data_IF_831457013390
#
_entry.id   IF_831457013390
#
_cell.length_a   1.000
_cell.length_b   1.000
_cell.length_c   1.000
_cell.angle_alpha   90.00
_cell.angle_beta   90.00
_cell.angle_gamma   90.00
#
_symmetry.space_group_name_H-M   'P 1'
#
loop_
_entity.id
_entity.type
_entity.pdbx_description
1 polymer ?
#
# COMPACT_ATOMS: atom_id res chain seq x y z
N UNK A 1 -10.07 12.55 22.70
CA UNK A 1 -10.33 11.70 21.88
C UNK A 1 -9.54 10.73 20.91
N UNK A 2 -8.93 11.74 19.79
CA UNK A 2 -7.66 11.09 18.85
C UNK A 2 -6.73 10.50 19.58
N UNK A 3 -5.83 10.73 20.67
CA UNK A 3 -4.86 9.73 21.54
C UNK A 3 -5.36 8.22 21.89
N UNK A 4 -7.15 8.31 22.10
CA UNK A 4 -7.35 6.78 22.96
C UNK A 4 -7.38 6.14 21.19
N UNK A 5 -7.88 6.55 20.41
CA UNK A 5 -8.46 5.73 18.64
C UNK A 5 -6.72 5.34 18.61
N UNK A 6 -5.56 6.59 18.56
CA UNK A 6 -4.17 6.08 18.01
C UNK A 6 -3.67 4.89 18.82
N UNK A 7 -3.53 4.89 20.31
CA UNK A 7 -3.28 4.28 21.27
C UNK A 7 -4.08 2.45 20.54
N UNK A 8 -5.49 2.52 20.48
CA UNK A 8 -6.04 1.35 20.11
C UNK A 8 -5.65 0.98 18.88
N UNK A 9 -5.23 1.93 17.57
CA UNK A 9 -4.59 1.10 16.28
C UNK A 9 -3.51 0.51 16.77
N UNK A 10 -2.49 1.71 17.88
CA UNK A 10 -1.24 0.50 17.97
C UNK A 10 -1.03 -0.73 18.27
N UNK A 11 -1.95 -0.63 19.71
CA UNK A 11 -2.68 -2.27 20.07
C UNK A 11 -2.81 -3.40 18.64
N UNK A 12 -3.62 -2.86 18.15
CA UNK A 12 -4.32 -4.22 16.97
C UNK A 12 -2.91 -4.15 16.20
N UNK A 13 -2.13 -3.15 15.87
CA UNK A 13 -1.20 -3.83 15.13
C UNK A 13 0.20 -4.16 15.71
N UNK A 14 0.21 -4.32 16.76
CA UNK A 14 1.23 -5.09 17.54
C UNK A 14 0.20 -6.51 18.19
N UNK A 15 -0.79 -6.60 18.23
CA UNK A 15 -1.61 -8.11 18.45
C UNK A 15 -1.71 -8.47 16.68
N UNK A 16 -2.27 -8.47 15.69
CA UNK A 16 -1.94 -8.92 14.72
C UNK A 16 -0.25 -9.46 14.07
N UNK A 17 0.11 -8.50 14.73
CA UNK A 17 2.18 -9.22 14.46
C UNK A 17 2.52 -10.03 15.51
N UNK A 18 1.90 -10.07 16.28
CA UNK A 18 1.81 -11.75 17.54
C UNK A 18 1.36 -12.53 16.83
N UNK A 19 -0.04 -12.62 16.24
CA UNK A 19 -0.71 -13.67 15.63
C UNK A 19 -0.08 -13.88 14.61
N UNK A 20 0.60 -12.96 13.63
CA UNK A 20 1.17 -13.75 12.73
C UNK A 20 2.66 -14.66 13.00
N UNK A 21 3.26 -13.67 13.75
CA UNK A 21 4.34 -14.40 14.35
C UNK A 21 4.58 -16.08 15.20
N UNK A 22 3.19 -16.05 15.87
CA UNK A 22 2.29 -17.56 16.12
C UNK A 22 2.31 -18.76 15.15
N UNK A 23 1.53 -17.96 13.95
CA UNK A 23 0.86 -18.90 12.64
C UNK A 23 2.51 -18.97 11.83
N UNK A 24 3.53 -18.42 12.04
CA UNK A 24 4.98 -18.35 11.52
C UNK A 24 5.67 -19.52 12.31
N UNK A 25 5.46 -19.61 13.62
CA UNK A 25 6.04 -20.89 14.47
C UNK A 25 5.75 -22.13 14.16
N UNK A 26 4.64 -22.49 13.30
CA UNK A 26 3.68 -23.32 13.66
C UNK A 26 5.05 -23.97 12.08
N UNK A 27 4.95 -22.96 11.29
CA UNK A 27 5.92 -23.37 9.85
C UNK A 27 7.54 -23.60 10.12
N UNK A 28 8.38 -24.97 10.29
CA UNK A 28 9.24 -24.93 10.42
C UNK A 28 10.59 -24.59 9.71
N UNK A 29 10.32 -23.88 8.60
CA UNK A 29 11.31 -23.87 7.60
C UNK A 29 10.79 -22.45 6.63
N UNK A 30 11.25 -21.27 7.41
CA UNK A 30 11.01 -20.07 6.17
C UNK A 30 12.68 -19.45 6.32
N UNK A 31 13.01 -18.83 5.21
CA UNK A 31 14.07 -17.72 4.81
C UNK A 31 13.69 -16.48 5.01
N UNK A 32 13.13 -15.63 5.49
CA UNK A 32 12.30 -14.55 4.73
C UNK A 32 13.73 -13.17 5.11
N UNK A 33 15.40 -13.46 5.54
CA UNK A 33 15.59 -12.35 5.69
C UNK A 33 16.26 -11.42 5.10
N UNK A 34 16.37 -11.99 3.58
CA UNK A 34 16.95 -10.96 2.32
C UNK A 34 16.11 -9.73 1.53
N UNK A 35 14.91 -10.23 1.19
CA UNK A 35 14.09 -9.54 0.57
C UNK A 35 13.62 -8.26 1.35
N UNK A 36 13.46 -8.44 3.21
CA UNK A 36 12.89 -7.34 4.25
C UNK A 36 13.68 -6.31 4.38
N UNK A 37 15.35 -6.20 4.70
CA UNK A 37 15.73 -5.43 4.57
C UNK A 37 15.94 -4.19 2.61
N UNK A 38 16.36 -4.78 1.84
CA UNK A 38 16.19 -4.22 0.19
C UNK A 38 14.95 -3.25 0.20
N UNK A 39 13.71 -3.77 0.39
CA UNK A 39 12.67 -3.08 0.58
C UNK A 39 12.13 -2.35 1.12
N UNK A 40 13.12 -2.33 1.96
CA UNK A 40 13.05 -1.43 3.57
C UNK A 40 14.43 -0.12 3.03
N UNK A 41 15.24 -0.66 2.56
CA UNK A 41 16.18 0.37 2.23
C UNK A 41 16.01 1.36 1.05
N UNK A 42 15.27 0.93 -0.11
CA UNK A 42 14.85 1.40 -1.18
C UNK A 42 13.91 2.51 -0.92
N UNK A 43 12.96 1.78 0.19
CA UNK A 43 11.26 3.00 0.29
C UNK A 43 12.23 4.27 1.17
N UNK A 44 13.00 3.85 1.99
CA UNK A 44 13.58 4.79 2.58
C UNK A 44 14.67 5.67 1.92
N UNK A 45 15.70 5.40 1.07
CA UNK A 45 16.43 6.18 0.56
C UNK A 45 15.69 6.78 -0.40
N UNK A 46 14.49 6.76 -0.82
CA UNK A 46 13.81 7.23 -2.24
C UNK A 46 13.07 8.46 -1.35
N UNK A 47 12.48 8.23 0.69
CA UNK A 47 12.05 9.20 1.15
C UNK A 47 13.07 10.02 1.74
N UNK A 48 14.42 9.80 1.89
CA UNK A 48 15.14 10.80 2.11
C UNK A 48 15.78 11.62 0.99
N UNK A 49 15.71 10.84 -0.01
CA UNK A 49 15.84 11.80 -1.81
C UNK A 49 15.60 12.81 -1.97
N UNK A 50 14.00 12.27 -1.43
CA UNK A 50 12.91 13.49 -2.13
C UNK A 50 12.83 14.31 -0.95
N UNK A 51 12.66 14.03 0.27
CA UNK A 51 13.07 15.31 1.18
C UNK A 51 14.41 16.47 0.89
N UNK A 52 15.35 15.80 0.43
CA UNK A 52 16.52 16.46 0.64
C UNK A 52 15.90 17.52 -1.33
N UNK A 53 15.24 17.05 -2.30
CA UNK A 53 15.31 17.56 -3.23
C UNK A 53 14.10 18.63 -2.79
N UNK A 54 13.54 18.19 -2.07
CA UNK A 54 11.70 19.30 -1.94
C UNK A 54 12.12 20.44 -1.41
N UNK A 55 13.25 20.36 -0.03
CA UNK A 55 13.50 21.38 0.69
C UNK A 55 13.95 22.81 0.49
N UNK A 56 15.08 22.72 -0.79
CA UNK A 56 15.57 23.86 -1.95
C UNK A 56 13.89 24.48 -2.61
N UNK A 57 13.43 23.56 -2.94
CA UNK A 57 12.11 24.23 -3.91
C UNK A 57 11.19 24.76 -2.98
N UNK A 58 10.85 24.36 -2.19
CA UNK A 58 9.97 25.05 -0.57
C UNK A 58 10.62 26.23 -0.62
N UNK A 59 11.62 26.30 0.08
CA UNK A 59 12.41 27.46 0.28
C UNK A 59 13.22 28.71 -0.43
N UNK A 60 13.35 28.07 -1.35
CA UNK A 60 14.77 28.99 -2.50
C UNK A 60 13.76 29.01 -4.06
N UNK A 61 12.85 27.84 -4.38
CA UNK A 61 12.39 28.78 -5.92
C UNK A 61 11.69 29.75 -5.57
N UNK A 62 11.72 30.45 -6.16
CA UNK A 62 10.84 32.04 -6.36
C UNK A 62 9.86 31.91 -6.99
N UNK A 63 9.73 30.99 -7.70
CA UNK A 63 8.11 30.61 -9.26
C UNK A 63 7.26 29.83 -7.57
N UNK A 64 8.14 29.04 -7.34
CA UNK A 64 7.23 28.01 -6.25
C UNK A 64 6.81 28.74 -4.76
N UNK A 65 7.30 29.62 -4.48
CA UNK A 65 7.44 30.61 -3.37
C UNK A 65 6.30 31.97 -3.73
N UNK A 66 6.23 32.29 -5.14
CA UNK A 66 5.45 33.40 -5.61
C UNK A 66 4.01 32.29 -5.50
N UNK A 67 3.74 31.56 -6.19
CA UNK A 67 2.46 30.77 -6.14
C UNK A 67 2.07 30.83 -4.88
N UNK A 68 2.67 30.39 -3.64
CA UNK A 68 2.25 30.03 -2.61
C UNK A 68 1.67 31.48 -2.25
N UNK A 69 2.89 32.72 -2.34
CA UNK A 69 2.55 33.66 -1.72
C UNK A 69 1.10 34.21 -2.16
N UNK A 70 0.62 34.21 -3.64
CA UNK A 70 -0.50 34.70 -3.98
C UNK A 70 -1.37 33.90 -3.84
N UNK A 71 -1.56 32.68 -3.72
CA UNK A 71 -2.60 31.54 -2.99
C UNK A 71 -3.32 32.12 -1.58
N UNK A 72 -2.06 32.17 -1.03
CA UNK A 72 -2.23 32.80 0.67
C UNK A 72 -2.70 34.46 1.03
N UNK A 73 -2.18 35.02 -0.62
CA UNK A 73 -2.87 36.50 -0.59
C UNK A 73 -4.67 36.42 -0.66
N UNK A 74 -4.97 34.86 -1.55
CA UNK A 74 -6.30 35.38 -2.40
C UNK A 74 -7.00 34.84 -1.47
N UNK A 75 -6.68 34.25 -0.47
CA UNK A 75 -7.43 33.12 0.70
C UNK A 75 -8.06 34.35 1.78
N UNK A 76 -9.41 34.00 2.02
CA UNK A 76 -10.11 34.52 2.60
C UNK A 76 -9.61 34.39 4.34
N UNK A 77 -8.60 33.81 4.32
CA UNK A 77 -8.27 33.00 5.64
C UNK A 77 -7.44 34.35 6.84
N UNK A 78 -6.44 35.14 5.13
CA UNK A 78 -5.63 35.68 5.57
C UNK A 78 -6.44 37.38 6.34
N UNK A 79 -7.50 37.51 5.61
CA UNK A 79 -8.27 38.78 5.67
C UNK A 79 -9.45 38.44 7.47
N UNK A 80 -9.51 37.05 7.54
CA UNK A 80 -10.27 36.56 8.93
C UNK A 80 -9.19 36.95 9.82
N UNK A 81 -8.27 36.67 9.64
CA UNK A 81 -6.77 35.90 11.10
C UNK A 81 -6.31 36.90 11.15
N UNK A 82 -6.21 38.13 10.83
CA UNK A 82 -5.33 39.38 10.56
C UNK A 82 -3.96 38.85 11.12
N UNK A 83 -3.53 38.42 10.75
CA UNK A 83 -2.11 38.07 10.49
C UNK A 83 -0.53 39.08 10.13
N UNK A 84 0.29 38.86 10.92
CA UNK A 84 1.17 40.17 10.03
C UNK A 84 1.93 39.36 9.29
N UNK A 85 2.54 40.50 8.49
CA UNK A 85 2.36 39.91 7.21
C UNK A 85 3.96 38.92 6.48
N UNK A 86 5.07 39.22 7.38
CA UNK A 86 6.00 38.15 7.19
C UNK A 86 6.48 37.06 8.14
N UNK A 87 6.42 37.32 9.68
CA UNK A 87 6.93 35.92 10.24
C UNK A 87 5.66 35.14 10.43
N UNK A 88 4.57 35.33 10.73
CA UNK A 88 3.51 34.52 10.19
C UNK A 88 3.41 33.70 8.99
N UNK A 89 3.82 34.40 8.08
CA UNK A 89 3.83 33.16 6.23
C UNK A 89 4.99 32.05 6.40
N UNK A 90 6.03 32.48 7.03
CA UNK A 90 7.06 31.67 7.56
C UNK A 90 6.67 30.24 7.92
N UNK A 91 6.11 30.90 9.50
CA UNK A 91 5.46 29.73 10.51
C UNK A 91 4.51 29.20 9.86
N UNK A 92 3.73 29.14 9.02
CA UNK A 92 1.95 28.66 8.56
C UNK A 92 3.15 27.48 7.52
N UNK A 93 4.19 28.07 6.65
CA UNK A 93 4.64 27.38 5.58
C UNK A 93 5.62 26.38 6.10
N UNK A 94 6.14 26.77 7.39
CA UNK A 94 7.48 25.66 8.12
C UNK A 94 5.89 24.42 8.83
N UNK A 95 4.74 25.21 9.58
CA UNK A 95 4.27 24.03 9.71
C UNK A 95 3.03 22.96 8.52
N UNK A 96 2.99 23.45 8.08
CA UNK A 96 2.81 22.78 6.22
C UNK A 96 3.50 21.80 6.13
N UNK A 97 4.69 22.34 5.79
CA UNK A 97 5.64 21.15 5.42
C UNK A 97 6.16 20.20 6.26
N UNK A 98 5.53 20.99 7.33
CA UNK A 98 6.08 19.50 8.48
C UNK A 98 4.73 18.41 8.93
N UNK A 99 3.23 18.97 8.10
CA UNK A 99 2.10 18.66 8.18
C UNK A 99 2.23 17.35 7.23
N UNK A 100 2.64 17.43 6.50
CA UNK A 100 2.79 17.08 4.69
C UNK A 100 3.72 15.92 5.23
N UNK A 101 5.17 16.61 5.73
CA UNK A 101 6.09 15.09 6.11
C UNK A 101 5.50 14.17 7.22
N UNK A 102 4.63 14.30 8.19
CA UNK A 102 4.64 13.84 8.89
C UNK A 102 3.07 12.94 8.22
N UNK A 103 2.29 13.46 7.34
CA UNK A 103 1.26 12.65 7.23
C UNK A 103 1.70 11.46 5.92
N UNK A 104 3.08 12.08 4.98
CA UNK A 104 3.73 11.20 3.80
C UNK A 104 4.60 9.99 4.40
N UNK A 105 5.04 10.50 5.70
CA UNK A 105 5.67 9.28 6.57
C UNK A 105 5.38 7.93 7.17
N UNK A 106 4.02 8.89 7.63
CA UNK A 106 3.01 7.75 8.28
C UNK A 106 2.03 6.83 7.19
N UNK A 107 1.66 7.62 6.07
CA UNK A 107 1.35 7.03 4.91
C UNK A 107 2.73 5.60 4.30
N UNK A 108 3.86 5.97 4.44
CA UNK A 108 4.85 5.12 3.84
C UNK A 108 4.90 4.38 4.95
N UNK A 109 4.88 4.32 6.31
CA UNK A 109 4.94 3.29 7.05
C UNK A 109 4.13 2.04 7.07
N UNK A 110 2.96 2.86 6.74
CA UNK A 110 1.79 1.60 6.11
C UNK A 110 1.90 1.46 5.34
N UNK A 111 2.42 1.52 4.55
CA UNK A 111 2.78 1.14 2.72
C UNK A 111 3.75 -0.28 3.18
N UNK A 112 4.71 0.13 4.14
CA UNK A 112 6.06 -0.69 4.17
C UNK A 112 5.21 -1.79 5.09
N UNK A 113 4.62 -1.81 6.01
CA UNK A 113 3.74 -2.59 7.02
C UNK A 113 2.88 -3.88 6.01
N UNK A 114 2.15 -3.19 5.45
CA UNK A 114 0.96 -3.65 4.86
C UNK A 114 1.77 -4.67 3.57
N UNK A 115 2.88 -4.08 2.89
CA UNK A 115 3.42 -4.73 1.81
C UNK A 115 4.18 -6.13 2.27
N UNK A 116 5.19 -5.80 3.50
CA UNK A 116 5.35 -6.79 4.24
C UNK A 116 4.73 -7.93 4.54
N UNK A 117 3.70 -7.61 5.98
CA UNK A 117 2.83 -8.69 6.13
C UNK A 117 2.28 -9.35 4.60
N UNK A 118 1.58 -9.15 4.09
CA UNK A 118 1.40 -9.24 2.61
C UNK A 118 2.48 -10.74 2.26
N UNK A 119 3.82 -10.36 2.26
CA UNK A 119 4.95 -11.00 1.74
C UNK A 119 4.91 -11.83 3.08
N UNK A 120 4.73 -11.94 3.98
CA UNK A 120 5.13 -13.69 5.14
C UNK A 120 3.79 -14.36 4.88
N UNK A 121 2.72 -13.48 4.50
CA UNK A 121 1.25 -14.30 3.85
C UNK A 121 1.72 -15.38 2.79
N UNK A 122 2.57 -14.37 1.84
CA UNK A 122 2.50 -15.60 0.38
C UNK A 122 3.59 -16.35 0.94
N UNK A 123 4.83 -15.97 1.66
CA UNK A 123 5.60 -17.19 2.05
C UNK A 123 5.14 -18.19 2.95
N UNK A 124 4.00 -17.81 3.74
CA UNK A 124 3.15 -18.86 4.59
C UNK A 124 2.33 -19.83 3.74
N UNK A 125 1.64 -19.15 2.55
CA UNK A 125 0.86 -19.73 1.31
C UNK A 125 1.46 -20.77 0.74
N UNK A 126 3.28 -20.36 0.08
CA UNK A 126 3.88 -20.95 -0.77
C UNK A 126 4.32 -22.22 0.10
N UNK A 127 4.68 -22.12 1.11
CA UNK A 127 4.82 -23.27 2.08
C UNK A 127 4.14 -24.40 2.30
N UNK A 128 2.53 -23.49 2.10
CA UNK A 128 1.95 -24.81 2.13
C UNK A 128 1.25 -25.52 0.90
N UNK A 129 1.37 -24.57 0.32
CA UNK A 129 1.36 -25.51 -1.08
C UNK A 129 2.78 -26.57 -1.02
N UNK A 130 3.69 -26.08 -0.77
CA UNK A 130 4.91 -27.49 -1.16
C UNK A 130 4.38 -28.44 -0.48
N UNK A 131 4.35 -28.37 0.72
CA UNK A 131 3.71 -29.12 1.97
C UNK A 131 2.48 -29.67 1.82
N UNK A 132 1.23 -29.33 0.50
CA UNK A 132 0.17 -30.33 0.49
C UNK A 132 0.33 -30.78 -1.13
N UNK A 133 1.71 -30.55 -1.61
CA UNK A 133 1.90 -31.16 -2.83
C UNK A 133 2.93 -32.58 -2.22
N UNK A 134 3.74 -32.52 -0.98
CA UNK A 134 4.46 -33.38 -0.24
C UNK A 134 3.60 -34.40 0.38
N UNK A 135 2.53 -34.11 0.64
CA UNK A 135 1.52 -34.97 1.92
C UNK A 135 1.30 -36.54 1.01
N UNK A 136 1.63 -37.62 1.77
CA UNK A 136 0.72 -38.91 1.72
C UNK A 136 0.30 -39.41 3.09
N UNK A 137 -0.13 -38.73 4.01
CA UNK A 137 -0.97 -38.89 5.17
C UNK A 137 -2.27 -37.65 5.40
N UNK A 138 -3.59 -38.86 5.84
CA UNK A 138 -4.59 -37.59 5.85
C UNK A 138 -4.53 -36.90 7.21
N UNK A 139 -3.65 -37.53 8.72
CA UNK A 139 -3.62 -36.69 9.60
C UNK A 139 -2.45 -35.16 9.10
N UNK A 140 -1.60 -35.37 8.51
CA UNK A 140 -0.48 -34.27 7.85
C UNK A 140 -1.83 -33.55 7.39
N UNK A 141 -2.64 -33.63 6.37
CA UNK A 141 -3.51 -33.09 5.46
C UNK A 141 -4.24 -32.49 6.84
N UNK A 142 -5.16 -32.79 7.76
CA UNK A 142 -6.05 -31.79 8.72
C UNK A 142 -4.79 -31.09 8.88
N UNK A 143 -3.92 -31.36 9.65
CA UNK A 143 -3.32 -30.00 10.63
C UNK A 143 -2.63 -28.52 9.49
N UNK A 144 -2.30 -29.46 7.88
CA UNK A 144 -2.75 -28.19 6.72
C UNK A 144 -3.70 -27.58 6.22
N UNK A 145 -4.68 -27.96 6.78
CA UNK A 145 -6.05 -27.36 6.27
C UNK A 145 -6.60 -26.13 7.72
N UNK A 146 -6.06 -26.69 9.01
CA UNK A 146 -6.10 -26.05 10.08
C UNK A 146 -5.16 -24.67 9.83
N UNK A 147 -4.13 -25.11 9.36
CA UNK A 147 -3.38 -23.91 9.35
C UNK A 147 -3.54 -22.73 8.19
N UNK A 148 -4.08 -23.25 6.92
CA UNK A 148 -4.64 -22.29 6.10
C UNK A 148 -6.06 -22.00 6.86
N UNK A 149 -6.92 -22.54 7.41
CA UNK A 149 -8.23 -21.33 7.81
C UNK A 149 -7.38 -20.41 9.19
N UNK A 150 -6.42 -21.04 9.82
CA UNK A 150 -5.40 -19.28 10.73
C UNK A 150 -5.35 -18.44 9.90
N UNK A 151 -4.70 -19.19 8.55
CA UNK A 151 -4.12 -17.53 7.54
C UNK A 151 -5.39 -17.08 6.77
N UNK A 152 -6.51 -17.48 6.59
CA UNK A 152 -7.57 -16.97 5.84
C UNK A 152 -8.28 -16.17 7.23
N UNK A 153 -8.67 -16.48 8.02
CA UNK A 153 -9.01 -15.54 9.10
C UNK A 153 -8.35 -14.67 9.26
N UNK A 154 -6.77 -14.57 9.45
CA UNK A 154 -5.89 -13.45 9.19
C UNK A 154 -5.95 -12.57 8.36
N UNK A 155 -6.29 -12.68 7.15
CA UNK A 155 -6.17 -12.06 5.78
C UNK A 155 -7.22 -11.40 5.92
N UNK A 156 -9.05 -12.05 6.52
CA UNK A 156 -10.09 -11.69 6.39
C UNK A 156 -9.93 -10.43 7.42
N UNK A 157 -9.10 -10.56 9.34
CA UNK A 157 -9.16 -9.10 9.89
C UNK A 157 -8.26 -7.94 9.30
N UNK A 158 -7.23 -8.63 8.20
CA UNK A 158 -6.14 -7.97 8.09
C UNK A 158 -7.19 -6.69 7.07
N UNK A 159 -7.98 -7.26 5.80
CA UNK A 159 -8.19 -6.46 5.07
C UNK A 159 -9.67 -5.98 5.82
N UNK A 160 -10.81 -6.22 6.77
CA UNK A 160 -11.63 -5.61 7.40
C UNK A 160 -11.04 -4.48 8.44
N UNK A 161 -9.93 -4.30 8.96
CA UNK A 161 -9.22 -3.11 9.25
C UNK A 161 -8.78 -2.69 8.76
N UNK A 162 -7.61 -2.70 7.53
CA UNK A 162 -6.72 -2.13 6.56
C UNK A 162 -7.54 -1.43 5.03
N UNK A 163 -8.27 -2.15 4.47
CA UNK A 163 -9.33 -2.19 3.36
C UNK A 163 -9.67 -0.90 3.21
N UNK A 164 -9.96 -0.22 4.12
CA UNK A 164 -9.93 1.96 4.14
C UNK A 164 -8.83 2.29 4.04
N UNK A 165 -8.04 1.98 5.02
CA UNK A 165 -6.47 2.69 4.78
C UNK A 165 -5.66 2.38 3.45
N UNK A 166 -5.59 1.43 2.91
CA UNK A 166 -5.98 0.77 1.46
C UNK A 166 -6.11 1.88 0.33
N UNK A 167 -7.38 1.90 0.37
CA UNK A 167 -7.99 2.78 -0.24
C UNK A 167 -7.74 4.64 -0.68
N UNK A 168 -7.52 4.70 0.85
CA UNK A 168 -7.14 6.18 0.92
C UNK A 168 -5.59 6.44 0.18
N UNK A 169 -4.99 5.20 0.29
CA UNK A 169 -3.53 5.24 0.30
C UNK A 169 -3.33 5.23 -1.51
N UNK A 170 -4.09 4.60 -1.85
CA UNK A 170 -3.80 4.15 -2.98
C UNK A 170 -4.46 5.43 -3.70
N UNK A 171 -5.87 6.20 -3.30
CA UNK A 171 -6.55 7.42 -4.13
C UNK A 171 -5.25 8.32 -3.79
N UNK A 172 -4.87 8.76 -2.64
CA UNK A 172 -3.47 9.49 -2.49
C UNK A 172 -2.67 9.79 -3.11
N UNK A 173 -2.02 8.35 -3.25
CA UNK A 173 -0.71 8.35 -4.33
C UNK A 173 -1.13 8.44 -5.72
N UNK A 174 -2.74 8.34 -6.12
CA UNK A 174 -3.09 8.50 -7.53
C UNK A 174 -3.23 9.88 -7.77
N UNK A 175 -3.88 10.85 -6.62
CA UNK A 175 -3.87 12.09 -7.14
C UNK A 175 -2.07 12.79 -6.94
N UNK A 176 -1.02 12.30 -6.06
CA UNK A 176 -0.39 12.54 -6.15
C UNK A 176 0.75 12.16 -7.29
N UNK A 177 0.44 10.96 -8.10
CA UNK A 177 1.16 10.91 -9.64
C UNK A 177 0.43 12.32 -10.49
N UNK A 178 -1.10 12.12 -10.47
CA UNK A 178 -1.47 12.93 -11.32
C UNK A 178 -1.02 14.86 -11.28
N UNK A 179 -0.81 14.80 -10.03
CA UNK A 179 -0.04 16.24 -9.92
C UNK A 179 1.07 16.54 -10.45
N UNK A 180 1.98 15.20 -9.75
CA UNK A 180 3.09 15.77 -10.49
C UNK A 180 3.24 15.56 -11.41
N UNK A 181 2.72 14.59 -12.39
CA UNK A 181 2.90 14.66 -14.21
C UNK A 181 2.18 16.36 -14.68
N UNK A 182 1.19 16.14 -14.35
CA UNK A 182 0.54 17.38 -15.00
C UNK A 182 1.64 18.50 -14.85
N UNK A 183 1.85 18.98 -13.76
CA UNK A 183 3.10 19.94 -13.34
C UNK A 183 4.30 19.93 -14.47
N UNK A 184 4.78 18.97 -14.61
CA UNK A 184 6.04 18.23 -15.82
C UNK A 184 5.20 18.63 -16.92
N UNK A 185 4.14 18.72 -17.46
CA UNK A 185 3.83 18.24 -18.86
C UNK A 185 3.58 20.23 -19.15
N UNK A 186 3.51 20.47 -18.28
CA UNK A 186 2.50 22.17 -18.62
C UNK A 186 3.87 23.04 -18.27
N UNK A 187 4.26 23.21 -17.38
CA UNK A 187 5.31 24.08 -17.28
C UNK A 187 6.50 23.96 -17.89
N UNK A 188 7.04 24.17 -19.06
CA UNK A 188 7.96 24.24 -19.67
C UNK A 188 9.52 25.41 -18.86
N UNK A 189 8.68 26.68 -18.51
CA UNK A 189 9.74 26.93 -17.51
C UNK A 189 10.26 26.60 -16.15
N UNK A 190 10.46 25.60 -15.95
CA UNK A 190 10.73 24.94 -14.31
C UNK A 190 12.27 24.86 -14.44
N UNK A 191 12.51 25.37 -12.86
CA UNK A 191 14.47 25.04 -12.74
C UNK A 191 14.78 23.28 -12.96
N UNK A 192 15.74 23.30 -13.13
CA UNK A 192 16.28 22.34 -12.99
C UNK A 192 15.84 21.45 -11.63
N UNK A 193 16.14 21.78 -10.27
CA UNK A 193 15.77 21.56 -9.42
C UNK A 193 14.76 21.14 -9.20
N UNK A 194 13.61 21.80 -9.42
CA UNK A 194 11.78 22.06 -9.51
C UNK A 194 11.59 20.45 -10.21
N UNK A 195 11.97 20.79 -11.56
CA UNK A 195 11.43 19.51 -12.49
C UNK A 195 12.12 17.90 -11.61
N UNK A 196 13.55 17.93 -10.93
CA UNK A 196 13.62 16.51 -10.53
C UNK A 196 12.90 16.51 -9.49
N UNK A 197 12.59 17.76 -8.50
CA UNK A 197 11.80 17.44 -7.25
C UNK A 197 10.41 16.54 -7.50
N UNK A 198 10.12 17.23 -9.09
CA UNK A 198 8.52 16.81 -9.65
C UNK A 198 8.59 15.08 -9.86
N UNK A 199 9.93 15.12 -10.87
CA UNK A 199 10.29 13.77 -11.17
C UNK A 199 10.39 12.44 -10.10
N UNK A 200 10.90 13.04 -9.11
CA UNK A 200 11.20 12.32 -7.71
C UNK A 200 10.15 12.00 -6.85
N UNK A 201 9.11 13.08 -7.19
CA UNK A 201 7.84 12.87 -6.72
C UNK A 201 6.96 11.87 -7.39
N UNK A 202 7.17 12.04 -8.33
CA UNK A 202 6.41 11.01 -9.55
C UNK A 202 6.78 9.43 -9.15
N UNK A 203 7.69 9.11 -9.22
CA UNK A 203 8.47 8.22 -8.86
C UNK A 203 7.95 7.22 -7.45
N UNK A 204 8.19 8.28 -6.35
CA UNK A 204 8.04 7.72 -5.07
C UNK A 204 6.40 7.48 -5.17
N UNK A 205 5.26 8.00 -5.90
CA UNK A 205 3.91 7.98 -5.59
C UNK A 205 3.69 6.43 -6.39
N UNK A 206 4.67 6.36 -7.27
CA UNK A 206 3.96 5.13 -8.70
C UNK A 206 4.74 4.35 -7.20
N UNK A 207 6.21 3.94 -6.95
CA UNK A 207 6.40 3.06 -6.34
C UNK A 207 6.12 2.72 -5.31
N UNK A 208 5.05 3.99 -4.32
CA UNK A 208 4.18 3.40 -3.33
C UNK A 208 3.10 2.77 -3.79
N UNK A 209 2.13 3.18 -4.78
CA UNK A 209 1.34 2.33 -5.86
C UNK A 209 1.23 1.11 -6.19
N UNK A 210 2.25 1.17 -6.72
CA UNK A 210 2.68 -0.64 -7.09
C UNK A 210 3.13 -1.19 -5.85
N UNK A 211 3.98 -1.23 -4.69
CA UNK A 211 3.94 -2.06 -3.55
C UNK A 211 3.04 -2.30 -3.24
N UNK A 212 1.85 -1.41 -2.76
CA UNK A 212 0.81 -2.09 -2.02
C UNK A 212 -0.11 -2.44 -2.52
N UNK A 213 -0.76 -2.06 -3.89
CA UNK A 213 -1.33 -2.89 -5.14
C UNK A 213 -0.92 -4.31 -5.55
N UNK A 214 0.93 -4.54 -5.81
CA UNK A 214 1.21 -5.85 -6.53
C UNK A 214 1.13 -6.74 -5.28
N UNK A 215 1.79 -6.38 -3.97
CA UNK A 215 2.17 -7.39 -2.60
C UNK A 215 0.52 -8.04 -2.31
N UNK A 216 -0.64 -7.15 -2.28
CA UNK A 216 -2.10 -7.62 -2.47
C UNK A 216 -2.66 -8.65 -3.38
N UNK A 217 -2.39 -7.83 -4.65
CA UNK A 217 -2.43 -8.88 -5.88
C UNK A 217 -1.76 -10.28 -6.26
N UNK A 218 -0.75 -10.34 -5.61
CA UNK A 218 0.30 -11.51 -5.52
C UNK A 218 -0.29 -12.60 -4.66
N UNK A 219 -0.51 -11.71 -2.93
CA UNK A 219 -0.97 -12.57 -2.08
C UNK A 219 -2.44 -13.38 -2.58
N UNK A 220 -3.52 -12.42 -3.21
CA UNK A 220 -4.54 -12.96 -3.57
C UNK A 220 -4.08 -14.46 -4.76
N UNK A 221 -3.51 -14.47 -5.67
CA UNK A 221 -3.02 -15.30 -6.52
C UNK A 221 -2.65 -16.53 -6.16
N UNK A 222 -1.36 -16.28 -5.00
CA UNK A 222 -1.32 -17.43 -3.86
C UNK A 222 -2.46 -18.21 -3.40
N UNK A 223 -3.12 -17.53 -3.17
CA UNK A 223 -4.48 -18.11 -2.16
C UNK A 223 -5.18 -18.57 -3.49
N UNK A 224 -5.52 -18.41 -4.84
CA UNK A 224 -5.88 -19.05 -5.68
C UNK A 224 -5.37 -20.22 -6.25
N UNK A 225 -4.03 -20.34 -6.36
CA UNK A 225 -2.89 -21.02 -6.79
C UNK A 225 -3.32 -22.26 -5.24
N UNK A 226 -3.14 -22.52 -4.07
CA UNK A 226 -3.76 -23.17 -2.90
C UNK A 226 -4.48 -23.65 -3.09
N UNK A 227 -6.12 -23.17 -3.30
CA UNK A 227 -7.04 -23.05 -3.68
C UNK A 227 -7.38 -24.59 -4.87
N UNK A 228 -6.39 -24.43 -6.10
CA UNK A 228 -6.60 -24.83 -6.84
C UNK A 228 -5.60 -26.06 -6.97
N UNK A 229 -4.59 -26.02 -6.39
CA UNK A 229 -3.96 -27.65 -5.60
C UNK A 229 -5.03 -28.34 -4.60
N UNK A 230 -5.54 -27.62 -3.91
CA UNK A 230 -6.69 -28.61 -2.44
C UNK A 230 -7.65 -28.92 -3.67
N UNK A 231 -8.37 -28.17 -4.35
CA UNK A 231 -9.15 -29.09 -5.15
C UNK A 231 -8.75 -30.25 -5.75
N UNK A 232 -7.27 -30.73 -5.86
CA UNK A 232 -6.93 -32.01 -6.27
C UNK A 232 -6.72 -33.65 -5.10
N UNK A 233 -6.97 -32.86 -3.93
CA UNK A 233 -6.63 -33.67 -2.99
C UNK A 233 -8.22 -34.73 -2.79
N UNK A 234 -8.59 -34.63 -3.18
CA UNK A 234 -9.84 -35.92 -2.77
C UNK A 234 -9.80 -36.81 -3.71
N UNK A 235 -8.97 -36.57 -4.81
CA UNK A 235 -8.39 -37.24 -5.73
C UNK A 235 -7.39 -38.06 -5.34
N UNK A 236 -6.39 -37.55 -5.09
CA UNK A 236 -5.08 -37.77 -4.48
C UNK A 236 -5.17 -38.98 -2.79
N UNK A 237 -6.25 -38.78 -2.67
CA UNK A 237 -6.87 -39.65 -0.89
C UNK A 237 -8.61 -40.10 -0.76
N UNK A 238 -8.71 -41.20 -2.22
CA UNK A 238 -10.18 -41.57 -2.50
C UNK A 238 -10.83 -42.16 -1.64
N UNK A 239 -10.05 -42.80 -0.08
CA UNK A 239 -10.58 -43.28 0.90
C UNK A 239 -11.26 -42.50 2.09
N UNK A 240 -10.49 -41.23 1.53
CA UNK A 240 -11.20 -40.32 2.59
C UNK A 240 -11.77 -39.11 1.95
N UNK A 241 -11.78 -39.14 0.75
CA UNK A 241 -12.66 -38.49 -0.04
C UNK A 241 -13.68 -37.79 0.18
N UNK A 242 -14.84 -37.95 0.99
CA UNK A 242 -16.14 -37.43 1.19
C UNK A 242 -15.74 -36.21 2.27
N UNK A 243 -14.74 -37.27 2.96
CA UNK A 243 -14.40 -35.91 4.36
C UNK A 243 -13.29 -35.02 4.14
N UNK A 244 -12.50 -35.91 3.01
CA UNK A 244 -12.08 -33.91 2.56
C UNK A 244 -12.74 -33.04 1.40
N UNK A 245 -13.71 -33.65 1.05
CA UNK A 245 -14.34 -32.77 0.05
C UNK A 245 -15.21 -31.67 1.01
N UNK A 246 -16.11 -32.43 2.36
CA UNK A 246 -16.32 -31.17 3.27
C UNK A 246 -15.94 -30.43 3.83
N UNK A 247 -14.87 -30.98 4.24
CA UNK A 247 -13.51 -29.86 4.57
C UNK A 247 -13.21 -29.34 4.15
N UNK A 248 -12.87 -29.05 2.77
CA UNK A 248 -12.55 -28.10 1.52
C UNK A 248 -13.64 -27.40 1.37
N UNK A 249 -14.95 -27.55 1.31
CA UNK A 249 -16.10 -27.13 1.21
C UNK A 249 -16.40 -26.02 2.35
N UNK A 250 -16.23 -26.68 3.40
CA UNK A 250 -16.87 -25.90 4.69
C UNK A 250 -15.32 -24.63 5.23
N UNK A 251 -13.96 -24.93 4.71
CA UNK A 251 -12.92 -24.00 5.33
C UNK A 251 -12.24 -24.10 4.34
N UNK A 252 -12.34 -24.13 2.88
CA UNK A 252 -11.29 -23.51 1.70
C UNK A 252 -11.78 -22.74 0.94
N UNK A 253 -13.38 -22.87 0.45
CA UNK A 253 -13.77 -22.12 -0.05
C UNK A 253 -14.93 -20.85 -0.01
N UNK A 254 -14.37 -20.56 1.15
CA UNK A 254 -14.65 -19.08 1.51
C UNK A 254 -13.75 -18.47 0.86
N UNK A 255 -14.11 -17.57 0.20
CA UNK A 255 -14.09 -16.38 -0.58
C UNK A 255 -13.04 -15.28 0.23
N UNK A 256 -11.71 -15.22 0.48
CA UNK A 256 -10.96 -14.63 0.97
C UNK A 256 -10.10 -13.64 0.74
N UNK A 257 -9.87 -12.27 0.18
CA UNK A 257 -9.30 -12.01 -0.21
C UNK A 257 -9.25 -10.60 -0.10
N UNK A 258 -7.67 -10.16 -0.46
CA UNK A 258 -7.77 -9.11 0.16
C UNK A 258 -8.15 -7.66 -1.09
N UNK A 259 -9.20 -6.99 -0.74
CA UNK A 259 -9.50 -5.57 -1.64
C UNK A 259 -9.37 -4.29 -1.06
N UNK A 260 -10.06 -3.30 -1.91
CA UNK A 260 -9.79 -1.79 -1.35
C UNK A 260 -11.28 -1.49 -1.11
N UNK A 261 -10.72 -1.90 0.00
CA UNK A 261 -12.64 -0.99 0.74
C UNK A 261 -13.25 -1.92 0.21
N UNK A 262 -13.04 -3.32 0.09
CA UNK A 262 -14.36 -4.27 -0.30
C UNK A 262 -14.97 -4.07 -1.52
N UNK A 263 -15.22 -2.92 -2.02
CA UNK A 263 -15.11 -2.30 -3.83
C UNK A 263 -14.55 -3.15 -4.68
N UNK A 264 -13.51 -3.38 -5.00
CA UNK A 264 -12.19 -4.03 -5.85
C UNK A 264 -11.72 -5.11 -5.21
N UNK A 265 -11.42 -6.57 -5.73
CA UNK A 265 -10.47 -7.29 -5.48
C UNK A 265 -9.09 -6.80 -6.06
N UNK A 266 -8.19 -7.07 -5.10
CA UNK A 266 -6.63 -6.46 -5.85
C UNK A 266 -6.48 -7.75 -6.59
N UNK A 267 -6.30 -7.57 -7.92
CA UNK A 267 -5.85 -8.17 -8.95
C UNK A 267 -4.82 -7.23 -10.42
N UNK A 268 -4.09 -8.20 -10.67
CA UNK A 268 -2.92 -7.47 -11.84
C UNK A 268 -3.96 -6.63 -12.68
N UNK A 269 -4.86 -6.90 -12.96
CA UNK A 269 -6.04 -5.64 -14.33
C UNK A 269 -6.06 -4.75 -13.40
N UNK A 270 -6.63 -4.64 -11.90
CA UNK A 270 -6.78 -3.17 -11.32
C UNK A 270 -5.65 -2.21 -11.72
N UNK A 271 -4.30 -2.78 -11.33
CA UNK A 271 -2.71 -2.38 -10.87
C UNK A 271 -2.58 -1.55 -12.72
N UNK A 272 -3.42 -2.44 -13.54
CA UNK A 272 -3.53 -1.60 -15.14
C UNK A 272 -4.61 -0.50 -15.46
N UNK A 273 -5.45 -1.12 -14.97
CA UNK A 273 -6.85 0.10 -14.98
C UNK A 273 -6.10 1.22 -14.68
N UNK A 274 -6.14 1.39 -13.28
CA UNK A 274 -5.51 2.34 -12.31
C UNK A 274 -4.35 3.19 -13.16
N UNK A 275 -3.87 2.81 -13.89
CA UNK A 275 -2.59 3.35 -14.23
C UNK A 275 -2.63 3.92 -15.61
N UNK A 276 -3.86 3.16 -16.51
CA UNK A 276 -4.26 3.52 -17.82
C UNK A 276 -5.29 4.70 -17.49
N UNK A 277 -6.35 4.73 -16.45
CA UNK A 277 -6.80 5.78 -16.25
C UNK A 277 -6.41 6.94 -16.07
N UNK A 278 -5.06 6.84 -15.37
CA UNK A 278 -3.99 8.36 -14.95
C UNK A 278 -3.71 8.41 -16.40
N UNK A 279 -2.76 7.66 -17.22
CA UNK A 279 -2.71 8.21 -18.83
C UNK A 279 -3.66 8.59 -19.10
N UNK A 280 -4.95 8.29 -19.25
CA UNK A 280 -6.05 8.77 -20.41
C UNK A 280 -6.78 10.05 -19.58
N UNK A 281 -6.61 10.52 -18.22
CA UNK A 281 -7.01 11.53 -17.90
C UNK A 281 -6.10 12.72 -18.25
N UNK A 282 -4.66 12.26 -17.85
CA UNK A 282 -3.63 13.09 -18.16
C UNK A 282 -3.34 13.51 -19.16
N UNK A 283 -4.10 12.72 -20.80
CA UNK A 283 -3.70 13.03 -22.08
C UNK A 283 -5.07 14.08 -22.48
N UNK A 284 -6.70 13.59 -21.98
CA UNK A 284 -7.87 14.59 -21.90
C UNK A 284 -7.08 16.17 -21.30
N UNK A 285 -6.78 15.98 -20.05
CA UNK A 285 -6.62 17.78 -19.74
C UNK A 285 -5.37 18.23 -20.42
N UNK A 286 -4.21 17.56 -20.56
CA UNK A 286 -3.18 18.11 -21.39
C UNK A 286 -4.01 18.75 -22.77
N UNK A 287 -4.25 18.22 -23.02
CA UNK A 287 -5.44 18.59 -24.78
C UNK A 287 -6.17 19.79 -24.31
N UNK A 288 -7.09 19.68 -23.14
CA UNK A 288 -8.18 21.02 -23.27
C UNK A 288 -7.29 22.13 -22.58
N UNK A 289 -6.07 21.47 -21.67
CA UNK A 289 -4.89 22.95 -21.19
C UNK A 289 -4.43 23.73 -22.26
N UNK A 290 -4.51 23.44 -23.69
CA UNK A 290 -3.85 23.85 -24.89
C UNK A 290 -4.81 24.73 -25.03
N UNK A 291 -6.05 25.02 -25.29
CA UNK A 291 -6.99 26.17 -25.59
C UNK A 291 -7.38 26.76 -24.33
N UNK A 292 -7.11 26.97 -23.22
CA UNK A 292 -7.07 28.25 -22.29
C UNK A 292 -5.23 28.58 -22.06
#
# INVERSE_FOLDING_TARGET
MVYIEVYRQHREIRQMTEDLDLIFKKIPKCKIKRKKYTLMALLFSLHIIRICLKLPVYFLDPIAVASHRTFFRSDLVTQYLKLPSSPSFIVLQTCELLFVFMTRFTLSVFVLYYSLTCAYIQVLLQNLIEQLNDVFLCRDLKNLLCVYGDISKYMSTMDTKFSFMVFVTVLVNMIGLFWSGYRLAIHSDISRVYFLSLMTSGIFYLSHQLTIMSSAASTNEMVNKLKHCAQYLPYRFPKHSQEIKSTLKKDFMQDYHLTIWKIYEMNRSLIVASLGTLLTYGILIGNLGREI
#
